data_IF_969733061034
#
_entry.id   IF_969733061034
#
_cell.length_a   1.000
_cell.length_b   1.000
_cell.length_c   1.000
_cell.angle_alpha   90.00
_cell.angle_beta   90.00
_cell.angle_gamma   90.00
#
_symmetry.space_group_name_H-M   'P 1'
#
loop_
_entity.id
_entity.type
_entity.pdbx_description
1 polymer ?
#
# COMPACT_ATOMS: atom_id res chain seq x y z
N UNK A 1 19.44 -28.87 5.45
CA UNK A 1 18.91 -27.26 6.13
C UNK A 1 20.51 -26.52 5.87
N UNK A 2 19.84 -25.77 4.90
CA UNK A 2 21.43 -24.78 4.82
C UNK A 2 20.94 -23.15 4.97
N UNK A 3 21.01 -22.61 6.41
CA UNK A 3 21.19 -21.03 6.60
C UNK A 3 21.87 -20.30 5.86
N UNK A 4 21.39 -20.02 4.64
CA UNK A 4 22.43 -18.85 4.00
C UNK A 4 21.70 -17.63 3.28
N UNK A 5 21.15 -17.00 4.15
CA UNK A 5 21.24 -15.14 3.94
C UNK A 5 20.87 -14.72 5.33
N UNK A 6 21.80 -14.59 6.06
CA UNK A 6 22.01 -13.72 7.43
C UNK A 6 22.71 -12.81 6.65
N UNK A 7 21.80 -11.45 6.89
CA UNK A 7 22.18 -10.05 7.27
C UNK A 7 23.60 -9.77 6.06
N UNK A 8 23.10 -8.79 5.15
CA UNK A 8 23.73 -8.40 4.40
C UNK A 8 23.44 -6.46 4.45
N UNK A 9 23.17 -6.18 6.11
CA UNK A 9 23.18 -4.30 6.07
C UNK A 9 24.17 -3.73 6.81
N UNK A 10 25.08 -3.49 5.55
CA UNK A 10 26.45 -2.87 5.96
C UNK A 10 27.04 -1.57 4.90
N UNK A 11 26.43 -0.76 5.51
CA UNK A 11 26.12 0.69 4.56
C UNK A 11 25.53 0.62 3.37
N UNK A 12 24.07 0.67 3.73
CA UNK A 12 23.32 1.69 2.71
C UNK A 12 22.74 2.56 3.41
N UNK A 13 22.86 4.09 3.45
CA UNK A 13 23.10 5.37 3.72
C UNK A 13 21.48 5.36 2.66
N UNK A 14 20.86 6.06 3.60
CA UNK A 14 19.38 7.02 2.57
C UNK A 14 19.98 7.95 1.83
N UNK A 15 20.03 7.62 0.18
CA UNK A 15 20.48 8.42 -0.89
C UNK A 15 19.89 9.89 -0.51
N UNK A 16 20.84 10.95 -0.42
CA UNK A 16 20.19 12.07 0.31
C UNK A 16 19.49 13.00 -0.74
N UNK A 17 19.86 12.78 -2.14
CA UNK A 17 19.31 13.00 -3.37
C UNK A 17 18.11 12.71 -3.88
N UNK A 18 17.49 11.69 -2.87
CA UNK A 18 15.85 11.41 -3.67
C UNK A 18 14.93 12.14 -3.79
N UNK A 19 14.45 12.34 -5.08
CA UNK A 19 13.71 13.52 -5.67
C UNK A 19 12.49 13.00 -4.45
N UNK A 20 11.77 14.37 -4.26
CA UNK A 20 10.77 14.40 -3.35
C UNK A 20 9.35 13.05 -3.80
N UNK A 21 8.94 13.18 -5.06
CA UNK A 21 8.24 12.67 -5.61
C UNK A 21 8.52 11.44 -5.33
N UNK A 22 9.72 10.70 -5.17
CA UNK A 22 10.41 9.31 -5.11
C UNK A 22 10.18 8.64 -3.52
N UNK A 23 10.35 10.08 -2.67
CA UNK A 23 10.05 10.06 -1.02
C UNK A 23 8.74 9.62 -1.01
N UNK A 24 7.68 10.18 -1.69
CA UNK A 24 6.54 10.43 -1.10
C UNK A 24 5.79 9.10 -1.88
N UNK A 25 6.49 8.22 -2.87
CA UNK A 25 5.92 7.10 -3.30
C UNK A 25 6.55 5.78 -2.01
N UNK A 26 7.39 6.25 -1.75
CA UNK A 26 8.38 5.39 -0.43
C UNK A 26 7.19 5.37 0.39
N UNK A 27 6.59 6.38 0.94
CA UNK A 27 5.84 6.46 1.79
C UNK A 27 4.53 5.96 2.28
N UNK A 28 3.66 5.94 0.49
CA UNK A 28 2.35 5.47 0.55
C UNK A 28 2.61 3.90 -0.21
N UNK A 29 3.64 3.43 -0.71
CA UNK A 29 3.89 1.80 -0.76
C UNK A 29 3.84 1.45 0.94
N UNK A 30 4.67 1.73 1.75
CA UNK A 30 5.16 1.43 2.71
C UNK A 30 3.49 1.42 4.04
N UNK A 31 2.43 2.47 3.61
CA UNK A 31 1.58 2.36 4.23
C UNK A 31 0.20 1.36 4.08
N UNK A 32 0.42 1.33 2.54
CA UNK A 32 -0.25 -0.19 1.68
C UNK A 32 0.35 -0.99 2.71
N UNK A 33 1.53 -1.22 2.64
CA UNK A 33 1.85 -2.75 3.38
C UNK A 33 1.47 -3.02 4.78
N UNK A 34 2.05 -1.87 5.64
CA UNK A 34 1.59 -1.42 6.95
C UNK A 34 -0.25 -2.49 6.53
N UNK A 35 -0.87 -1.67 6.09
CA UNK A 35 -2.69 -2.14 5.93
C UNK A 35 -2.29 -3.35 6.01
N UNK A 36 -2.10 -4.09 4.71
CA UNK A 36 -2.14 -5.49 4.66
C UNK A 36 -1.40 -6.50 5.45
N UNK A 37 -0.61 -5.68 6.44
CA UNK A 37 0.29 -6.77 7.38
C UNK A 37 -0.71 -6.57 8.74
N UNK A 38 -0.68 -5.36 8.96
CA UNK A 38 -1.76 -4.82 10.27
C UNK A 38 -3.49 -5.24 10.00
N UNK A 39 -4.09 -5.84 8.92
CA UNK A 39 -5.03 -5.79 9.07
C UNK A 39 -5.24 -7.81 8.35
N UNK A 40 -4.29 -8.24 8.41
CA UNK A 40 -3.42 -9.84 7.99
C UNK A 40 -4.45 -10.08 6.77
N UNK A 41 -4.59 -9.02 5.78
CA UNK A 41 -5.14 -9.33 4.16
C UNK A 41 -4.15 -10.00 3.68
N UNK A 42 -4.43 -10.95 2.25
CA UNK A 42 -3.73 -11.86 1.38
C UNK A 42 -3.19 -11.39 0.77
N UNK A 43 -1.55 -11.40 0.89
CA UNK A 43 -0.56 -11.08 -0.24
C UNK A 43 -1.08 -10.82 -1.52
N UNK A 44 -1.82 -11.78 -1.93
CA UNK A 44 -2.72 -11.64 -3.19
C UNK A 44 -3.35 -10.61 -3.39
N UNK A 45 -3.91 -10.17 -2.57
CA UNK A 45 -4.96 -8.71 -2.62
C UNK A 45 -4.22 -7.92 -3.67
N UNK A 46 -2.74 -7.99 -3.67
CA UNK A 46 -1.95 -6.70 -4.58
C UNK A 46 -1.93 -7.20 -6.21
N UNK A 47 -2.49 -8.30 -6.59
CA UNK A 47 -2.67 -9.15 -7.81
C UNK A 47 -4.37 -9.00 -8.37
N UNK A 48 -4.81 -8.67 -7.21
CA UNK A 48 -6.31 -8.15 -7.74
C UNK A 48 -6.74 -6.70 -8.53
N UNK A 49 -7.35 -7.19 -9.62
CA UNK A 49 -7.87 -6.46 -10.40
C UNK A 49 -8.50 -5.36 -9.70
N UNK A 50 -9.23 -5.56 -8.93
CA UNK A 50 -10.03 -4.59 -7.65
C UNK A 50 -9.09 -3.95 -7.22
N UNK A 51 -8.04 -4.16 -6.46
CA UNK A 51 -6.83 -3.17 -5.62
C UNK A 51 -6.20 -2.54 -6.94
N UNK A 52 -5.80 -2.92 -8.12
CA UNK A 52 -5.10 -1.91 -9.13
C UNK A 52 -6.14 -0.80 -9.33
N UNK A 53 -7.41 -1.35 -9.83
CA UNK A 53 -8.10 -0.40 -10.03
C UNK A 53 -8.32 0.63 -8.87
N UNK A 54 -8.67 0.07 -7.19
CA UNK A 54 -8.95 1.27 -6.67
C UNK A 54 -7.53 2.04 -6.12
N UNK A 55 -6.13 1.94 -6.46
CA UNK A 55 -4.91 2.67 -6.29
C UNK A 55 -4.97 3.45 -7.46
N UNK A 56 -5.51 3.15 -8.74
CA UNK A 56 -5.57 4.10 -9.87
C UNK A 56 -6.84 5.30 -9.74
N UNK A 57 -7.86 4.91 -9.18
CA UNK A 57 -8.49 5.89 -9.20
C UNK A 57 -8.00 7.02 -7.67
N UNK A 58 -7.52 6.08 -6.68
CA UNK A 58 -7.20 7.39 -5.54
C UNK A 58 -5.66 8.13 -5.89
N UNK A 59 -5.21 7.46 -6.84
CA UNK A 59 -4.14 8.51 -7.72
C UNK A 59 -4.80 9.08 -8.20
N UNK A 60 -5.44 8.81 -9.14
CA UNK A 60 -6.04 10.14 -9.99
C UNK A 60 -6.65 11.50 -8.96
N UNK A 61 -7.24 11.07 -7.97
CA UNK A 61 -7.92 12.06 -7.06
C UNK A 61 -7.11 12.70 -6.29
N UNK A 62 -6.04 11.91 -6.14
CA UNK A 62 -4.59 13.03 -5.60
C UNK A 62 -5.15 12.91 -4.02
N UNK A 63 -4.34 14.59 -3.35
CA UNK A 63 -4.29 14.90 -2.03
C UNK A 63 -5.87 15.35 -1.42
N UNK A 64 -6.00 14.76 -0.44
CA UNK A 64 -8.10 15.45 0.45
C UNK A 64 -9.06 14.22 0.01
N UNK A 65 -8.42 12.53 -0.36
CA UNK A 65 -9.42 11.90 -0.36
C UNK A 65 -9.38 11.38 1.20
N UNK A 66 -10.76 11.50 1.48
CA UNK A 66 -11.36 11.18 2.55
C UNK A 66 -11.56 9.37 2.54
N UNK A 67 -10.82 8.57 3.54
CA UNK A 67 -11.37 7.23 3.27
C UNK A 67 -12.84 6.97 3.84
N UNK A 68 -13.46 5.95 2.95
CA UNK A 68 -15.06 5.53 3.14
C UNK A 68 -15.61 5.58 4.80
N UNK A 69 -16.30 6.00 5.22
CA UNK A 69 -17.08 5.44 6.69
C UNK A 69 -17.35 4.25 6.75
N UNK A 70 -17.38 3.45 7.39
CA UNK A 70 -18.44 2.30 7.82
C UNK A 70 -19.39 2.14 7.55
N UNK A 71 -20.25 3.11 7.27
CA UNK A 71 -21.38 3.26 7.08
C UNK A 71 -21.59 3.10 5.59
N UNK A 72 -21.01 4.09 5.33
CA UNK A 72 -21.09 3.72 3.48
C UNK A 72 -20.32 2.50 2.78
N UNK A 73 -18.92 1.66 3.35
CA UNK A 73 -18.72 0.56 3.03
C UNK A 73 -20.08 -0.40 3.33
N UNK A 74 -20.63 -0.45 4.27
CA UNK A 74 -21.39 -1.41 4.48
C UNK A 74 -22.79 -1.37 3.96
N UNK A 75 -23.01 0.02 3.32
CA UNK A 75 -24.49 -0.07 2.84
C UNK A 75 -24.39 0.50 1.24
N UNK A 76 -23.01 0.70 0.71
CA UNK A 76 -23.09 1.04 -0.79
C UNK A 76 -22.69 0.06 -1.80
N UNK A 77 -22.40 -1.29 -1.01
CA UNK A 77 -21.79 -2.43 -1.64
C UNK A 77 -22.36 -4.02 -1.64
N UNK A 78 -22.88 -3.95 -0.08
CA UNK A 78 -23.76 -5.71 0.09
C UNK A 78 -25.38 -5.07 -0.05
N UNK A 79 -26.10 -4.33 -1.18
CA UNK A 79 -27.40 -4.03 -2.05
C UNK A 79 -26.81 -4.09 -3.55
N UNK A 80 -26.02 -4.74 -3.69
CA UNK A 80 -25.95 -4.80 -5.21
C UNK A 80 -25.07 -6.22 -5.52
N UNK A 81 -25.56 -6.75 -4.97
CA UNK A 81 -25.54 -8.33 -4.92
C UNK A 81 -27.13 -8.95 -5.78
#
# INVERSE_FOLDING_TARGET
MKHHLAGTKINVSACTSVPDDVKEMDVAIQEICNCIYGNALPFNLVRSPLFVQMLKVVGEYGKGLKPPTYHEVRVSFLKKA
#
